data_IF_679112169120
#
_entry.id   IF_679112169120
#
_cell.length_a   1.000
_cell.length_b   1.000
_cell.length_c   1.000
_cell.angle_alpha   90.00
_cell.angle_beta   90.00
_cell.angle_gamma   90.00
#
_symmetry.space_group_name_H-M   'P 1'
#
loop_
_entity.id
_entity.type
_entity.pdbx_description
1 polymer ?
#
# COMPACT_ATOMS: atom_id res chain seq x y z
N UNK A 1 -8.30 -5.90 29.51
CA UNK A 1 -8.53 -7.48 30.13
C UNK A 1 -9.82 -7.61 29.27
N UNK A 2 -9.95 -8.76 28.27
CA UNK A 2 -10.39 -9.50 27.29
C UNK A 2 -11.39 -10.11 27.97
N UNK A 3 -12.17 -10.13 28.55
CA UNK A 3 -13.60 -10.36 29.34
C UNK A 3 -14.46 -11.84 28.21
N UNK A 4 -14.69 -11.60 27.32
CA UNK A 4 -14.94 -13.26 26.19
C UNK A 4 -14.61 -12.35 24.82
N UNK A 5 -14.60 -13.79 24.16
CA UNK A 5 -14.29 -13.85 22.23
C UNK A 5 -15.50 -14.77 22.00
N UNK A 6 -16.29 -13.98 21.05
CA UNK A 6 -16.94 -14.81 20.37
C UNK A 6 -16.82 -14.56 18.76
N UNK A 7 -17.18 -16.09 18.73
CA UNK A 7 -16.97 -16.07 16.70
C UNK A 7 -18.25 -16.57 16.21
N UNK A 8 -18.76 -16.27 14.94
CA UNK A 8 -19.49 -16.03 14.68
C UNK A 8 -19.48 -15.79 12.90
N UNK A 9 -20.72 -16.91 11.87
CA UNK A 9 -19.96 -16.43 11.04
C UNK A 9 -20.35 -15.09 10.64
N UNK A 10 -19.44 -14.22 9.51
CA UNK A 10 -19.54 -13.13 8.91
C UNK A 10 -20.61 -12.79 7.96
N UNK A 11 -21.39 -12.05 8.11
CA UNK A 11 -22.59 -11.28 7.10
C UNK A 11 -21.99 -11.98 5.77
N UNK A 12 -23.27 -12.15 5.22
CA UNK A 12 -23.01 -11.93 3.61
C UNK A 12 -22.68 -11.12 2.93
N UNK A 13 -23.03 -9.87 3.35
CA UNK A 13 -23.15 -8.56 3.09
C UNK A 13 -21.51 -7.31 3.21
N UNK A 14 -21.03 -8.37 4.29
CA UNK A 14 -19.83 -7.56 4.60
C UNK A 14 -19.10 -7.79 3.38
N UNK A 15 -18.38 -6.25 3.07
CA UNK A 15 -17.65 -5.87 1.65
C UNK A 15 -16.09 -6.43 2.24
N UNK A 16 -15.53 -7.57 1.35
CA UNK A 16 -13.95 -7.61 1.86
C UNK A 16 -12.85 -6.63 0.90
N UNK A 17 -12.17 -6.10 1.20
CA UNK A 17 -10.95 -5.19 0.86
C UNK A 17 -9.71 -5.96 0.56
N UNK A 18 -9.18 -6.54 -0.25
CA UNK A 18 -7.96 -7.55 -0.29
C UNK A 18 -7.00 -6.56 -1.29
N UNK A 19 -5.78 -6.48 -0.10
CA UNK A 19 -5.29 -6.05 -1.06
C UNK A 19 -3.59 -7.55 -1.04
N UNK A 20 -3.19 -6.95 -2.47
CA UNK A 20 -2.20 -7.78 -2.89
C UNK A 20 -1.02 -6.55 -2.97
N UNK A 21 -0.23 -6.92 -3.00
CA UNK A 21 1.42 -6.21 -2.64
C UNK A 21 2.91 -6.64 -2.13
N UNK A 22 3.61 -6.22 -1.77
CA UNK A 22 4.78 -6.17 -1.26
C UNK A 22 4.80 -5.50 0.25
N UNK A 23 5.79 -5.72 0.63
CA UNK A 23 6.95 -5.13 1.85
C UNK A 23 5.99 -3.67 2.15
N UNK A 24 6.23 -2.69 1.27
CA UNK A 24 5.04 -1.44 1.65
C UNK A 24 3.49 -1.60 2.20
N UNK A 25 2.82 -2.80 1.96
CA UNK A 25 1.51 -3.15 2.41
C UNK A 25 1.42 -4.53 3.26
N UNK A 26 2.02 -5.46 3.05
CA UNK A 26 1.83 -6.57 4.26
C UNK A 26 1.94 -6.30 5.72
N UNK A 27 1.33 -6.85 6.87
CA UNK A 27 1.63 -6.90 8.14
C UNK A 27 2.66 -7.38 8.12
N UNK A 28 3.40 -6.57 8.82
CA UNK A 28 5.34 -6.33 9.60
C UNK A 28 4.77 -7.49 10.25
N UNK A 29 5.74 -8.70 10.25
CA UNK A 29 6.41 -9.24 11.29
C UNK A 29 7.01 -9.08 12.62
N UNK A 30 7.82 -7.42 12.37
CA UNK A 30 8.62 -7.21 13.44
C UNK A 30 9.00 -5.81 13.30
N UNK A 31 8.69 -5.25 15.16
CA UNK A 31 9.10 -3.48 14.74
C UNK A 31 10.69 -3.42 14.65
N UNK A 32 10.73 -2.51 13.87
CA UNK A 32 9.80 -0.99 14.41
C UNK A 32 9.40 -0.80 12.73
N UNK A 33 9.14 -2.10 11.44
CA UNK A 33 8.52 -1.96 10.17
C UNK A 33 7.39 -1.96 10.23
N UNK A 34 6.60 -1.22 9.85
CA UNK A 34 4.92 -1.20 9.84
C UNK A 34 4.70 -1.26 8.40
N UNK A 35 3.12 -0.59 7.33
CA UNK A 35 2.98 -0.63 6.33
C UNK A 35 1.23 -0.28 6.46
N UNK A 36 1.37 0.49 5.23
CA UNK A 36 -0.11 1.37 4.86
C UNK A 36 -1.26 0.21 4.86
N UNK A 37 -1.04 -1.15 4.76
CA UNK A 37 -2.16 -2.71 5.03
C UNK A 37 -2.72 -2.71 6.17
N UNK A 38 -1.59 -2.83 6.90
CA UNK A 38 -1.30 -2.98 8.24
C UNK A 38 -2.48 -1.63 9.14
N UNK A 39 -2.34 -0.74 8.35
CA UNK A 39 -2.62 0.51 9.03
C UNK A 39 -4.49 0.75 9.03
N UNK A 40 -4.55 0.05 7.44
CA UNK A 40 -5.44 0.98 7.16
C UNK A 40 -7.59 0.15 7.74
N UNK A 41 -7.19 -1.07 8.57
CA UNK A 41 -8.44 -1.36 8.91
C UNK A 41 -8.87 -0.57 9.88
N UNK A 42 -8.58 0.37 10.44
CA UNK A 42 -8.40 1.54 11.22
C UNK A 42 -9.96 2.72 11.10
N UNK A 43 -9.61 2.80 9.80
CA UNK A 43 -10.19 3.58 8.83
C UNK A 43 -11.75 3.06 8.88
N UNK A 44 -12.50 1.72 9.05
CA UNK A 44 -13.26 1.11 8.47
C UNK A 44 -14.23 0.85 9.65
N UNK A 45 -15.34 0.32 9.58
CA UNK A 45 -16.43 -0.40 10.44
C UNK A 45 -16.32 -1.90 10.24
N UNK A 46 -17.02 -2.56 10.76
CA UNK A 46 -17.84 -3.87 11.25
C UNK A 46 -18.26 -3.81 10.06
N UNK A 47 -18.45 -3.57 8.96
CA UNK A 47 -19.09 -4.19 7.86
C UNK A 47 -17.81 -3.72 6.36
N UNK A 48 -17.27 -3.45 6.83
CA UNK A 48 -15.85 -3.59 5.95
C UNK A 48 -14.64 -4.87 6.83
N UNK A 49 -14.16 -5.23 6.01
CA UNK A 49 -12.99 -6.39 6.50
C UNK A 49 -12.02 -6.11 5.44
N UNK A 50 -10.43 -6.12 6.29
CA UNK A 50 -9.40 -5.67 5.22
C UNK A 50 -8.77 -7.19 5.49
N UNK A 51 -8.45 -8.13 4.32
CA UNK A 51 -8.12 -9.33 4.05
C UNK A 51 -6.42 -8.81 3.19
N UNK A 52 -5.67 -8.55 4.20
CA UNK A 52 -4.31 -8.21 3.57
C UNK A 52 -3.33 -10.19 3.15
N UNK A 53 -3.06 -10.00 1.33
CA UNK A 53 -2.31 -10.80 1.19
C UNK A 53 -0.84 -10.64 0.67
N UNK A 54 -0.60 -9.51 0.96
CA UNK A 54 0.76 -9.27 0.45
C UNK A 54 1.44 -9.89 1.11
N UNK A 55 3.11 -9.71 0.22
CA UNK A 55 4.58 -10.54 1.02
C UNK A 55 5.27 -9.53 0.68
N UNK A 56 6.16 -9.39 1.24
CA UNK A 56 7.82 -8.80 1.27
C UNK A 56 8.28 -9.50 0.23
N UNK A 57 9.16 -8.87 -0.51
CA UNK A 57 9.96 -9.11 -1.95
C UNK A 57 8.85 -9.35 -3.10
N UNK A 58 7.47 -9.33 -3.17
CA UNK A 58 6.92 -9.67 -4.10
C UNK A 58 6.88 -8.76 -5.43
N UNK A 59 7.00 -8.96 -6.68
CA UNK A 59 6.55 -8.08 -8.06
C UNK A 59 5.09 -8.55 -7.97
N UNK A 60 4.59 -7.67 -8.80
CA UNK A 60 3.22 -8.41 -9.29
C UNK A 60 3.34 -10.05 -10.15
N UNK A 61 4.71 -10.26 -11.06
CA UNK A 61 4.88 -11.15 -11.74
C UNK A 61 4.84 -12.77 -10.81
N UNK A 62 5.64 -12.20 -9.84
CA UNK A 62 6.15 -13.43 -8.37
C UNK A 62 4.94 -13.53 -7.70
N UNK A 63 4.34 -12.69 -7.40
CA UNK A 63 2.99 -12.79 -6.41
C UNK A 63 2.22 -13.76 -7.13
N UNK A 64 1.90 -13.75 -8.57
CA UNK A 64 1.34 -14.49 -9.57
C UNK A 64 1.46 -15.97 -9.23
N UNK A 65 3.14 -16.25 -9.57
CA UNK A 65 3.81 -17.36 -9.73
C UNK A 65 3.74 -17.86 -8.52
N UNK A 66 3.43 -17.44 -7.22
CA UNK A 66 3.89 -17.80 -5.83
C UNK A 66 2.14 -18.75 -5.78
N UNK A 67 1.29 -18.64 -6.05
CA UNK A 67 -0.31 -18.54 -5.83
C UNK A 67 -0.90 -17.65 -5.32
N UNK A 68 -0.52 -16.17 -4.92
CA UNK A 68 -0.72 -16.00 -3.66
C UNK A 68 -1.83 -15.07 -4.59
N UNK A 69 -2.27 -14.71 -5.46
CA UNK A 69 -3.53 -14.05 -6.19
C UNK A 69 -4.14 -15.40 -6.22
N UNK A 70 -4.22 -16.33 -6.78
CA UNK A 70 -5.04 -17.46 -6.56
C UNK A 70 -5.80 -17.82 -5.84
N UNK A 71 -4.91 -17.58 -4.35
CA UNK A 71 -5.46 -17.70 -2.99
C UNK A 71 -6.25 -16.63 -2.42
N UNK A 72 -6.16 -15.61 -2.61
CA UNK A 72 -6.88 -14.19 -2.64
C UNK A 72 -8.06 -14.19 -3.28
N UNK A 73 -8.12 -14.98 -4.52
CA UNK A 73 -9.29 -15.01 -5.46
C UNK A 73 -10.25 -16.22 -5.28
N UNK A 74 -9.93 -17.16 -4.36
CA UNK A 74 -10.44 -17.96 -4.11
C UNK A 74 -11.42 -17.77 -2.80
N UNK A 75 -11.27 -16.35 -2.00
CA UNK A 75 -11.98 -15.85 -1.27
C UNK A 75 -12.84 -14.97 -1.70
N UNK A 76 -12.47 -14.31 -2.82
CA UNK A 76 -13.00 -13.07 -3.52
C UNK A 76 -14.61 -13.28 -3.82
N UNK A 77 -15.72 -12.41 -3.52
CA UNK A 77 -16.78 -12.17 -4.26
C UNK A 77 -17.25 -11.42 -4.94
N UNK A 78 -18.56 -11.63 -5.30
CA UNK A 78 -19.28 -10.06 -6.06
C UNK A 78 -19.29 -8.88 -5.42
N UNK A 79 -18.63 -7.98 -5.50
CA UNK A 79 -18.95 -6.71 -4.50
C UNK A 79 -18.08 -6.78 -4.26
N UNK A 80 -16.76 -7.06 -3.36
CA UNK A 80 -15.97 -7.22 -3.02
C UNK A 80 -14.37 -5.86 -3.54
N UNK A 81 -13.43 -5.78 -3.00
CA UNK A 81 -12.49 -4.95 -3.87
C UNK A 81 -11.12 -5.61 -4.08
N UNK A 82 -10.16 -5.60 -5.39
CA UNK A 82 -8.56 -5.91 -4.87
C UNK A 82 -8.33 -4.84 -5.41
N UNK A 83 -7.13 -4.52 -4.23
CA UNK A 83 -6.53 -2.96 -4.44
C UNK A 83 -5.03 -3.94 -4.54
N UNK A 84 -4.18 -3.32 -5.84
CA UNK A 84 -3.06 -3.91 -5.60
C UNK A 84 -1.85 -3.04 -6.02
N UNK A 85 -0.88 -2.58 -5.18
CA UNK A 85 0.46 -2.22 -4.92
C UNK A 85 1.52 -2.64 -5.37
N UNK A 86 2.15 -2.17 -6.44
CA UNK A 86 3.13 -3.21 -7.01
C UNK A 86 4.38 -2.34 -7.72
N UNK A 87 5.74 -2.72 -8.15
CA UNK A 87 6.13 -1.64 -8.55
C UNK A 87 8.03 -1.67 -7.88
N UNK A 88 7.98 -1.99 -6.47
CA UNK A 88 8.81 -1.42 -6.13
C UNK A 88 9.73 -3.05 -6.42
N UNK A 89 9.79 -3.96 -6.09
CA UNK A 89 10.35 -5.01 -6.99
C UNK A 89 10.84 -5.55 -8.50
N UNK A 90 9.43 -5.02 -9.10
CA UNK A 90 8.76 -4.88 -10.63
C UNK A 90 10.19 -4.36 -11.01
N UNK A 91 11.00 -3.10 -10.12
CA UNK A 91 11.57 -2.45 -10.98
C UNK A 91 13.26 -3.23 -11.00
N UNK A 92 13.31 -3.91 -9.91
CA UNK A 92 14.38 -4.59 -10.03
C UNK A 92 15.25 -5.28 -10.69
N UNK A 93 13.60 -5.99 -11.67
CA UNK A 93 14.14 -7.10 -12.71
C UNK A 93 14.40 -6.63 -13.86
N UNK A 94 15.37 -6.73 -14.44
CA UNK A 94 15.97 -7.04 -15.60
C UNK A 94 16.03 -8.05 -16.53
N UNK A 95 16.37 -7.95 -18.11
CA UNK A 95 16.53 -8.86 -19.28
C UNK A 95 15.15 -8.86 -19.68
N UNK A 96 15.41 -9.61 -20.66
CA UNK A 96 14.15 -10.33 -21.95
C UNK A 96 12.57 -10.60 -21.03
N UNK A 97 12.09 -9.87 -21.85
CA UNK A 97 10.73 -9.91 -21.41
C UNK A 97 10.27 -9.38 -19.59
N UNK A 98 11.26 -8.54 -18.98
CA UNK A 98 10.96 -7.64 -18.16
C UNK A 98 10.87 -6.53 -18.48
N UNK A 99 9.74 -5.27 -17.43
CA UNK A 99 9.71 -4.13 -17.99
C UNK A 99 8.24 -3.51 -17.60
N UNK A 100 8.18 -2.25 -17.50
CA UNK A 100 7.03 -1.54 -17.09
C UNK A 100 6.03 -1.73 -18.02
N UNK A 101 6.05 -1.27 -19.48
CA UNK A 101 4.68 -1.23 -20.26
C UNK A 101 5.41 -2.98 -21.10
N UNK A 102 5.72 -4.34 -19.71
CA UNK A 102 5.31 -5.39 -20.46
C UNK A 102 4.75 -6.27 -19.46
N UNK A 103 5.93 -6.86 -19.04
CA UNK A 103 5.62 -7.63 -17.59
C UNK A 103 4.74 -7.41 -16.73
N UNK A 104 4.90 -5.71 -15.95
CA UNK A 104 4.76 -5.62 -15.14
C UNK A 104 2.72 -5.78 -15.72
N UNK A 105 2.66 -4.28 -16.40
CA UNK A 105 1.69 -4.50 -17.20
C UNK A 105 0.38 -5.41 -17.30
N UNK A 106 1.09 -6.20 -17.75
CA UNK A 106 0.65 -8.22 -18.17
C UNK A 106 0.09 -9.12 -17.24
N UNK A 107 1.14 -8.32 -16.01
CA UNK A 107 0.46 -8.92 -14.90
C UNK A 107 -0.57 -8.34 -13.78
N UNK A 108 -0.05 -7.20 -14.17
CA UNK A 108 -1.21 -6.36 -13.51
C UNK A 108 -2.54 -6.58 -14.05
N UNK A 109 -2.33 -6.48 -15.64
CA UNK A 109 -3.98 -6.93 -16.01
C UNK A 109 -4.84 -8.35 -16.12
N UNK A 110 -3.81 -9.67 -15.59
CA UNK A 110 -4.17 -10.58 -14.86
C UNK A 110 -5.19 -10.31 -13.93
N UNK A 111 -4.62 -9.95 -12.47
CA UNK A 111 -5.41 -9.35 -11.34
C UNK A 111 -6.59 -8.63 -11.73
N UNK A 112 -6.60 -7.52 -12.83
CA UNK A 112 -7.61 -6.57 -13.52
C UNK A 112 -8.74 -7.78 -13.83
N UNK A 113 -8.52 -8.25 -14.57
CA UNK A 113 -9.18 -9.32 -15.20
C UNK A 113 -10.17 -10.55 -14.67
N UNK A 114 -9.05 -11.50 -13.35
CA UNK A 114 -9.67 -12.01 -12.66
C UNK A 114 -10.39 -11.63 -11.26
N UNK A 115 -10.13 -10.00 -11.41
CA UNK A 115 -10.88 -10.05 -9.98
C UNK A 115 -12.35 -9.48 -11.01
N UNK A 116 -12.87 -9.02 -12.23
CA UNK A 116 -14.02 -8.51 -12.67
C UNK A 116 -14.51 -9.55 -13.11
N UNK A 117 -13.70 -11.17 -13.30
CA UNK A 117 -14.21 -11.99 -13.44
C UNK A 117 -15.57 -13.03 -12.66
N UNK A 118 -14.72 -12.18 -10.97
CA UNK A 118 -15.72 -12.71 -10.07
C UNK A 118 -17.02 -11.74 -9.83
N UNK A 119 -16.54 -10.31 -10.30
CA UNK A 119 -17.98 -9.38 -10.36
C UNK A 119 -17.01 -8.81 -9.24
N UNK A 120 -15.73 -8.76 -8.47
CA UNK A 120 -15.25 -7.88 -7.81
C UNK A 120 -14.45 -6.54 -8.21
N UNK A 121 -14.29 -5.53 -7.83
CA UNK A 121 -14.05 -4.45 -8.16
C UNK A 121 -11.90 -3.93 -7.83
N UNK A 122 -11.41 -4.12 -9.16
CA UNK A 122 -10.21 -3.76 -9.04
C UNK A 122 -9.63 -2.23 -9.03
N UNK A 123 -8.37 -1.81 -7.96
CA UNK A 123 -8.33 -0.78 -7.94
C UNK A 123 -6.86 -0.72 -7.55
N UNK A 124 -5.83 -0.32 -9.19
CA UNK A 124 -4.62 0.14 -8.67
C UNK A 124 -4.28 1.39 -7.72
N UNK A 125 -3.40 0.92 -6.80
CA UNK A 125 -2.16 1.64 -6.42
C UNK A 125 -1.04 2.11 -6.86
N UNK A 126 -0.85 3.13 -7.04
CA UNK A 126 0.86 3.56 -7.54
C UNK A 126 1.88 3.37 -6.72
N UNK A 127 2.81 2.78 -6.56
CA UNK A 127 3.90 2.51 -5.76
C UNK A 127 4.50 3.41 -4.67
N UNK A 128 4.46 3.63 -3.79
CA UNK A 128 4.78 4.73 -2.34
C UNK A 128 6.48 5.21 -3.08
N UNK A 129 7.17 6.44 -3.17
CA UNK A 129 7.91 7.10 -3.23
C UNK A 129 8.94 6.50 -2.09
N UNK A 130 10.16 6.58 -2.58
CA UNK A 130 11.68 5.60 -1.47
C UNK A 130 11.61 7.07 -1.40
N UNK A 131 12.36 7.24 0.22
CA UNK A 131 12.79 8.59 0.58
C UNK A 131 14.46 9.01 -0.02
N UNK A 132 14.25 9.42 -1.13
CA UNK A 132 15.23 9.78 -2.29
C UNK A 132 15.37 11.49 -2.45
N UNK A 133 16.13 12.30 -1.70
CA UNK A 133 16.32 13.40 -2.14
C UNK A 133 17.24 13.96 -3.29
N UNK A 134 17.19 14.59 -3.84
CA UNK A 134 17.38 15.85 -4.63
C UNK A 134 19.27 16.80 -4.03
N UNK A 135 19.50 17.26 -4.12
CA UNK A 135 20.34 18.28 -3.48
C UNK A 135 19.40 19.80 -3.68
N UNK A 136 18.35 19.84 -3.86
CA UNK A 136 17.15 21.03 -3.40
C UNK A 136 16.27 20.20 -2.83
N UNK A 137 16.07 18.81 -2.54
CA UNK A 137 15.18 18.99 -1.40
C UNK A 137 13.89 17.94 -1.92
N UNK A 138 14.17 17.83 -3.47
CA UNK A 138 12.83 17.25 -4.01
C UNK A 138 13.09 15.81 -4.29
N UNK A 139 11.96 14.77 -3.97
CA UNK A 139 12.02 13.50 -4.17
C UNK A 139 12.33 13.42 -5.61
N UNK A 140 13.58 12.39 -6.34
CA UNK A 140 14.10 11.70 -6.96
C UNK A 140 13.33 10.61 -7.31
N UNK A 141 12.98 10.84 -8.68
CA UNK A 141 12.20 9.43 -8.77
C UNK A 141 12.77 8.13 -8.72
N UNK A 142 12.97 7.17 -8.38
CA UNK A 142 12.85 6.09 -8.14
C UNK A 142 12.87 4.41 -8.61
N UNK A 143 11.45 4.57 -9.44
CA UNK A 143 11.15 3.87 -9.92
C UNK A 143 10.24 3.30 -11.47
N UNK A 144 11.74 4.42 -12.08
CA UNK A 144 11.20 4.65 -13.52
C UNK A 144 10.71 4.40 -14.20
N UNK A 145 9.77 3.73 -15.37
CA UNK A 145 8.44 4.07 -15.72
C UNK A 145 7.25 3.45 -15.18
N UNK A 146 7.73 2.34 -14.15
CA UNK A 146 6.79 1.94 -13.38
C UNK A 146 5.21 2.76 -13.16
N UNK A 147 5.81 3.22 -12.53
CA UNK A 147 4.11 4.65 -12.48
C UNK A 147 3.44 5.04 -13.41
N UNK A 148 4.14 5.22 -14.08
CA UNK A 148 3.37 5.82 -15.76
C UNK A 148 2.92 4.58 -16.11
N UNK A 149 3.16 3.73 -16.39
CA UNK A 149 2.88 2.59 -16.81
C UNK A 149 1.60 2.10 -15.79
N UNK A 150 1.81 1.70 -14.86
CA UNK A 150 0.01 1.70 -14.03
C UNK A 150 -0.66 2.82 -14.27
N UNK A 151 -0.44 4.17 -14.43
CA UNK A 151 -1.49 5.22 -14.56
C UNK A 151 -2.17 4.92 -16.19
N UNK A 152 -1.14 4.78 -17.31
CA UNK A 152 -2.01 4.60 -18.50
C UNK A 152 -2.58 3.03 -18.39
N UNK A 153 -2.27 2.11 -17.77
CA UNK A 153 -3.04 0.44 -17.82
C UNK A 153 -4.21 1.19 -17.01
N UNK A 154 -4.25 2.03 -16.22
CA UNK A 154 -5.70 2.48 -15.13
C UNK A 154 -6.43 3.24 -16.63
N UNK A 155 -5.51 4.17 -17.09
CA UNK A 155 -6.84 4.80 -17.89
C UNK A 155 -7.26 3.77 -18.52
N UNK A 156 -6.65 3.32 -19.60
CA UNK A 156 -6.79 2.31 -21.22
C UNK A 156 -7.91 1.03 -20.44
N UNK A 157 -7.44 0.40 -19.12
CA UNK A 157 -8.79 -0.28 -18.89
C UNK A 157 -10.04 -0.03 -17.65
N UNK A 158 -10.01 1.60 -17.77
CA UNK A 158 -10.99 1.91 -16.75
C UNK A 158 -11.22 1.26 -15.58
N UNK A 159 -9.82 1.40 -14.99
CA UNK A 159 -9.44 1.17 -13.63
C UNK A 159 -9.65 1.84 -12.69
N UNK A 160 -10.16 2.21 -11.56
CA UNK A 160 -10.01 3.47 -10.69
C UNK A 160 -8.36 3.22 -10.25
N UNK A 161 -7.96 4.08 -9.73
CA UNK A 161 -6.24 4.49 -9.20
C UNK A 161 -6.02 5.62 -8.14
N UNK A 162 -5.64 4.95 -7.29
CA UNK A 162 -4.66 5.94 -6.03
C UNK A 162 -3.79 6.21 -6.68
N UNK A 163 -3.37 7.28 -6.69
CA UNK A 163 -1.85 7.87 -6.78
C UNK A 163 -1.22 7.91 -5.82
N UNK A 164 -0.18 7.11 -5.27
CA UNK A 164 -0.22 7.50 -3.94
C UNK A 164 1.35 7.35 -4.26
N UNK A 165 2.23 7.58 -5.40
CA UNK A 165 3.10 7.54 -5.72
C UNK A 165 3.26 9.24 -5.81
N UNK A 166 2.39 9.58 -6.49
CA UNK A 166 2.89 11.16 -6.41
C UNK A 166 2.04 12.05 -5.08
N UNK A 167 1.19 11.47 -3.83
CA UNK A 167 0.87 11.38 -2.52
C UNK A 167 1.97 11.37 -1.71
N UNK A 168 2.49 10.32 -1.82
CA UNK A 168 3.85 10.42 -0.99
C UNK A 168 4.97 11.30 -1.50
N UNK A 169 5.28 11.62 -2.75
CA UNK A 169 6.14 12.68 -3.22
C UNK A 169 5.77 13.58 -2.13
N UNK A 170 4.50 14.23 -2.20
CA UNK A 170 4.05 15.77 -1.49
C UNK A 170 4.08 15.40 0.10
N UNK A 171 3.71 14.18 0.59
CA UNK A 171 3.97 13.88 1.82
C UNK A 171 5.76 14.22 2.72
N UNK A 172 6.75 13.57 1.67
CA UNK A 172 8.02 13.36 2.02
C UNK A 172 8.40 14.67 1.84
N UNK A 173 8.50 15.47 0.22
CA UNK A 173 8.53 16.90 0.31
C UNK A 173 8.27 17.55 1.52
N UNK A 174 7.34 18.19 2.23
CA UNK A 174 6.44 18.55 3.43
C UNK A 174 7.21 18.36 4.40
N UNK A 175 7.80 17.13 4.53
CA UNK A 175 8.40 16.67 5.68
C UNK A 175 9.85 17.16 5.73
N UNK A 176 9.98 17.06 4.62
CA UNK A 176 11.42 17.50 4.43
C UNK A 176 12.82 16.20 4.50
N UNK A 177 14.15 17.22 4.01
CA UNK A 177 15.12 15.80 3.98
C UNK A 177 15.23 15.37 5.45
N UNK A 178 15.01 16.05 6.47
CA UNK A 178 15.50 15.46 8.19
C UNK A 178 14.49 14.82 8.55
N UNK A 179 13.32 15.77 8.45
CA UNK A 179 12.15 14.76 9.55
C UNK A 179 11.63 13.73 8.67
N UNK A 180 11.76 13.43 7.22
CA UNK A 180 11.06 12.29 6.71
C UNK A 180 11.58 11.63 7.25
N UNK A 181 12.83 11.29 7.56
CA UNK A 181 13.52 9.73 8.24
C UNK A 181 12.69 9.70 9.67
N UNK A 182 12.06 10.13 10.22
CA UNK A 182 11.17 9.64 11.15
C UNK A 182 10.06 9.26 10.68
N UNK A 183 9.48 9.02 9.61
CA UNK A 183 8.28 8.24 8.79
C UNK A 183 9.28 6.83 8.37
N UNK A 184 10.37 6.68 8.42
CA UNK A 184 10.94 5.35 8.05
C UNK A 184 11.72 5.00 9.40
N UNK A 185 12.34 3.62 8.38
CA UNK A 185 13.29 2.77 9.65
C UNK A 185 14.66 3.49 9.79
N UNK A 186 14.67 4.39 10.59
CA UNK A 186 15.48 5.22 10.61
C UNK A 186 16.04 5.22 12.21
N UNK A 187 16.50 4.16 13.21
CA UNK A 187 17.17 4.35 14.29
C UNK A 187 18.65 4.05 14.79
N UNK A 188 19.10 4.83 15.39
CA UNK A 188 20.36 4.05 16.12
C UNK A 188 20.57 3.01 16.59
N UNK A 189 21.78 2.57 16.89
CA UNK A 189 22.42 1.03 16.85
C UNK A 189 21.57 0.86 18.35
N UNK A 190 21.16 -0.27 18.86
CA UNK A 190 20.78 -0.21 20.60
C UNK A 190 18.93 0.31 20.70
N UNK A 191 18.68 0.78 19.36
CA UNK A 191 16.99 1.21 19.97
C UNK A 191 16.38 -0.18 20.38
N UNK A 192 16.61 -0.96 19.53
CA UNK A 192 15.70 -2.66 19.77
C UNK A 192 16.49 -3.59 20.28
N UNK A 193 15.92 -4.60 20.85
CA UNK A 193 16.41 -5.82 21.06
C UNK A 193 17.68 -6.55 20.29
N UNK A 194 18.20 -6.64 20.78
CA UNK A 194 19.38 -7.24 19.56
C UNK A 194 19.77 -6.76 17.98
N UNK A 195 19.74 -5.17 18.11
CA UNK A 195 20.23 -4.02 17.14
C UNK A 195 21.35 -4.01 17.51
N UNK A 196 22.49 -4.30 16.64
CA UNK A 196 23.82 -3.63 16.96
C UNK A 196 24.30 -3.03 16.00
N UNK A 197 23.37 -2.88 14.51
CA UNK A 197 23.72 -1.13 14.20
C UNK A 197 22.48 -0.30 13.89
N UNK A 198 23.12 0.60 13.22
CA UNK A 198 21.46 1.64 13.20
C UNK A 198 20.71 1.20 11.90
N UNK A 199 19.74 0.88 11.69
CA UNK A 199 18.61 1.24 10.87
C UNK A 199 18.65 2.51 10.01
N UNK A 200 18.82 2.64 8.38
CA UNK A 200 18.86 3.35 7.31
C UNK A 200 18.38 3.24 6.32
N UNK A 201 16.82 2.84 6.95
CA UNK A 201 16.01 2.39 5.31
C UNK A 201 15.20 3.59 4.84
N UNK A 202 15.58 3.53 3.95
CA UNK A 202 14.60 4.90 2.89
C UNK A 202 13.58 4.11 1.94
N UNK A 203 12.77 2.69 2.39
CA UNK A 203 11.95 2.34 1.51
C UNK A 203 10.88 1.77 2.81
N UNK A 204 11.21 1.38 3.79
CA UNK A 204 10.03 0.83 4.43
C UNK A 204 9.65 1.52 5.72
N UNK A 205 8.77 1.58 6.29
CA UNK A 205 8.15 2.76 7.16
C UNK A 205 8.19 2.12 8.29
N UNK A 206 8.22 2.91 9.37
CA UNK A 206 7.95 2.96 10.95
C UNK A 206 6.00 3.00 11.41
N UNK A 207 5.44 3.18 12.10
CA UNK A 207 4.36 3.20 12.73
C UNK A 207 3.72 4.18 12.48
N UNK A 208 4.67 5.65 12.41
CA UNK A 208 3.94 6.74 11.98
C UNK A 208 3.86 7.44 10.22
N UNK A 209 5.35 6.74 9.72
CA UNK A 209 5.20 6.78 7.95
C UNK A 209 4.42 5.74 7.55
N UNK A 210 3.83 4.74 7.91
CA UNK A 210 3.14 3.96 7.54
C UNK A 210 1.49 4.55 8.17
N UNK A 211 1.28 4.89 8.99
CA UNK A 211 -0.18 5.31 9.23
C UNK A 211 -0.40 6.84 8.29
N UNK A 212 0.70 7.76 8.43
CA UNK A 212 0.05 9.00 7.21
C UNK A 212 -0.11 8.25 5.88
N UNK A 213 0.66 7.42 5.38
CA UNK A 213 0.18 6.69 4.14
C UNK A 213 -0.94 6.07 3.75
N UNK A 214 -1.20 5.75 4.97
CA UNK A 214 -2.57 4.80 5.29
C UNK A 214 -3.54 5.75 4.72
N UNK A 215 -3.61 7.15 5.40
CA UNK A 215 -4.42 7.92 5.31
C UNK A 215 -4.46 8.30 3.51
N UNK A 216 -3.05 8.74 3.22
CA UNK A 216 -3.06 9.10 1.95
C UNK A 216 -3.88 7.94 0.81
N UNK A 217 -3.91 6.68 1.33
CA UNK A 217 -4.84 6.11 0.17
C UNK A 217 -6.31 6.03 0.38
N UNK A 218 -6.62 6.28 1.94
CA UNK A 218 -7.90 7.12 2.32
C UNK A 218 -8.33 7.96 1.41
N UNK A 219 -7.27 8.84 1.40
CA UNK A 219 -7.83 10.14 0.72
C UNK A 219 -8.20 9.91 -1.00
N UNK A 220 -7.25 9.09 -1.48
CA UNK A 220 -7.16 8.58 -2.80
C UNK A 220 -8.26 7.23 -3.12
N UNK A 221 -8.96 6.45 -1.96
CA UNK A 221 -9.87 5.90 -2.31
C UNK A 221 -11.28 6.92 -2.01
N UNK A 222 -11.07 7.85 -1.39
CA UNK A 222 -12.66 8.58 -1.70
C UNK A 222 -12.84 9.25 -3.03
N UNK A 223 -11.91 9.44 -3.79
CA UNK A 223 -11.90 9.69 -4.97
C UNK A 223 -12.11 8.94 -6.44
N UNK A 224 -11.44 7.83 -5.75
CA UNK A 224 -11.28 6.84 -6.87
C UNK A 224 -12.41 5.63 -7.13
N UNK A 225 -12.72 5.71 -5.69
CA UNK A 225 -14.51 4.68 -5.41
C UNK A 225 -14.61 5.06 -3.96
N UNK A 226 -15.60 6.07 -4.07
CA UNK A 226 -16.45 6.72 -3.34
C UNK A 226 -17.32 6.03 -2.67
N UNK A 227 -18.10 4.65 -3.50
CA UNK A 227 -18.69 3.65 -2.88
C UNK A 227 -18.44 3.26 -2.09
N UNK A 228 -16.70 2.83 -1.91
CA UNK A 228 -16.50 2.31 -0.52
C UNK A 228 -15.99 3.18 0.52
N UNK A 229 -15.71 4.40 -0.26
CA UNK A 229 -15.48 5.43 0.85
C UNK A 229 -16.87 5.87 1.92
N UNK A 230 -18.09 5.51 1.46
CA UNK A 230 -19.74 5.92 2.59
C UNK A 230 -19.12 4.23 3.63
N UNK A 231 -18.44 3.79 3.37
CA UNK A 231 -17.97 2.15 4.92
C UNK A 231 -16.90 3.37 5.72
N UNK A 232 -16.67 4.38 5.76
CA UNK A 232 -15.52 4.66 6.83
C UNK A 232 -16.21 4.87 7.81
N UNK A 233 -15.80 4.50 9.14
CA UNK A 233 -16.29 5.01 9.84
C UNK A 233 -15.38 5.90 10.55
N UNK A 234 -14.14 6.40 9.96
CA UNK A 234 -13.28 7.52 10.61
C UNK A 234 -12.89 7.87 9.11
N UNK A 235 -13.03 9.01 8.81
CA UNK A 235 -12.54 10.06 7.52
C UNK A 235 -11.14 10.87 8.42
N UNK A 236 -10.24 10.76 8.32
CA UNK A 236 -9.25 11.68 8.01
C UNK A 236 -9.18 13.04 7.98
N UNK A 237 -9.63 13.31 7.03
CA UNK A 237 -9.83 14.52 6.30
C UNK A 237 -8.04 14.88 6.03
N UNK A 238 -7.29 14.41 5.74
CA UNK A 238 -6.11 13.98 5.47
C UNK A 238 -5.56 15.00 4.30
N UNK A 239 -4.50 15.92 4.74
CA UNK A 239 -3.82 16.61 3.32
C UNK A 239 -1.78 16.24 3.52
N UNK A 240 -1.35 15.58 2.89
CA UNK A 240 -0.35 14.89 2.37
C UNK A 240 1.05 16.53 2.60
N UNK A 241 0.41 17.55 1.96
CA UNK A 241 1.45 18.83 2.00
C UNK A 241 1.16 19.57 3.80
N UNK A 242 0.67 18.29 4.38
CA UNK A 242 0.37 19.33 5.85
C UNK A 242 0.37 17.58 6.79
N UNK A 243 1.42 16.83 7.02
CA UNK A 243 1.49 16.01 7.43
C UNK A 243 1.17 15.88 8.88
N UNK A 244 0.70 14.81 10.01
CA UNK A 244 0.59 15.04 10.90
C UNK A 244 1.81 14.89 11.90
N UNK A 245 2.04 15.68 13.24
CA UNK A 245 3.20 16.40 13.89
C UNK A 245 3.53 15.21 14.37
N UNK A 246 4.63 14.36 13.74
CA UNK A 246 5.66 13.30 14.76
C UNK A 246 5.66 13.09 16.02
N UNK A 247 5.89 14.57 16.33
CA UNK A 247 5.81 14.18 17.98
C UNK A 247 4.16 13.96 18.93
N UNK A 248 3.52 14.36 17.64
CA UNK A 248 2.06 14.10 18.79
C UNK A 248 1.62 12.75 18.41
N UNK A 249 2.19 12.09 17.72
CA UNK A 249 1.59 10.81 16.83
C UNK A 249 2.02 9.47 18.20
N UNK A 250 0.40 8.73 18.34
CA UNK A 250 0.64 7.57 19.56
C UNK A 250 -0.07 6.25 18.87
N UNK A 251 0.69 5.55 18.92
CA UNK A 251 0.14 4.52 18.32
C UNK A 251 0.09 3.13 19.36
#
# INVERSE_FOLDING_TARGET
VCQSISIEPADPSVITVFLCGNSTVVDQDNEPWASWGQMIPHFFGTDVCIANYAESGESANTFIAAGRLKKALSQIKKGDYLFMEFGHNDQKQKGPGKGAYYSFMTSLKTFIDEARARGAYPVLVTPTQRRSFDATGHIRDTHEDYPEAMRWLAAKENVPLIDLNEMTRTLYEALGTETSKRAFVHYPAGTYPGQTKAFEDNTHFNPYGAYQIAQCVIEGMKKAVPELAKHLKIDPSYNPAQPDDVNAFHW
#
